data_IF_658913078434
#
_entry.id   IF_658913078434
#
_cell.length_a   1.000
_cell.length_b   1.000
_cell.length_c   1.000
_cell.angle_alpha   90.00
_cell.angle_beta   90.00
_cell.angle_gamma   90.00
#
_symmetry.space_group_name_H-M   'P 1'
#
loop_
_entity.id
_entity.type
_entity.pdbx_description
1 polymer ?
#
# COMPACT_ATOMS: atom_id res chain seq x y z
N UNK A 1 -38.50 19.27 51.86
CA UNK A 1 -37.52 18.99 50.82
C UNK A 1 -38.51 19.25 49.50
N UNK A 2 -37.56 19.75 48.50
CA UNK A 2 -36.10 20.49 48.41
C UNK A 2 -36.69 22.06 47.97
N UNK A 3 -35.86 22.81 48.33
CA UNK A 3 -35.63 24.28 47.73
C UNK A 3 -35.13 24.47 46.47
N UNK A 4 -35.80 25.09 45.64
CA UNK A 4 -35.31 25.63 44.24
C UNK A 4 -34.18 26.37 44.51
N UNK A 5 -32.98 26.22 43.79
CA UNK A 5 -31.82 27.30 43.37
C UNK A 5 -31.84 27.62 42.14
N UNK A 6 -32.43 27.86 41.53
CA UNK A 6 -31.93 28.80 40.09
C UNK A 6 -30.80 29.66 40.91
N UNK A 7 -29.13 29.05 40.37
CA UNK A 7 -28.14 29.68 40.16
C UNK A 7 -27.14 29.37 39.24
N UNK A 8 -27.19 29.69 37.90
CA UNK A 8 -25.14 30.20 37.13
C UNK A 8 -24.95 28.78 36.27
N UNK A 9 -24.69 29.31 35.62
CA UNK A 9 -24.26 28.18 34.01
C UNK A 9 -25.08 27.51 33.40
N UNK A 10 -25.38 27.92 32.75
CA UNK A 10 -25.47 29.11 31.31
C UNK A 10 -23.90 28.55 30.18
N UNK A 11 -23.48 27.17 30.68
CA UNK A 11 -22.07 27.14 29.98
C UNK A 11 -22.42 25.69 29.50
N UNK A 12 -23.14 24.81 29.03
CA UNK A 12 -23.61 23.61 28.64
C UNK A 12 -24.22 23.28 27.87
N UNK A 13 -24.75 24.10 27.13
CA UNK A 13 -25.89 23.77 25.80
C UNK A 13 -25.16 24.54 24.49
N UNK A 14 -24.05 25.11 24.46
CA UNK A 14 -23.49 25.56 23.22
C UNK A 14 -22.53 23.99 22.30
N UNK A 15 -22.37 22.83 23.35
CA UNK A 15 -21.27 21.57 22.59
C UNK A 15 -22.38 20.45 21.80
N UNK A 16 -22.92 20.84 20.92
CA UNK A 16 -24.12 19.82 20.25
C UNK A 16 -24.19 19.90 19.04
N UNK A 17 -23.63 20.93 18.70
CA UNK A 17 -23.71 21.12 17.10
C UNK A 17 -22.68 21.19 16.00
N UNK A 18 -21.65 20.60 16.22
CA UNK A 18 -20.40 20.57 15.36
C UNK A 18 -20.07 19.12 14.59
N UNK A 19 -21.28 18.24 14.78
CA UNK A 19 -20.67 17.10 14.26
C UNK A 19 -21.67 16.02 13.26
N UNK A 20 -21.83 17.22 12.44
CA UNK A 20 -22.55 16.64 10.78
C UNK A 20 -22.37 17.23 10.36
N UNK A 21 -21.22 17.53 9.09
CA UNK A 21 -21.24 17.74 7.69
C UNK A 21 -20.59 17.39 6.98
N UNK A 22 -19.79 15.64 6.63
CA UNK A 22 -19.15 15.28 5.72
C UNK A 22 -20.10 14.33 4.72
N UNK A 23 -21.08 14.93 3.83
CA UNK A 23 -21.46 14.77 3.02
C UNK A 23 -20.70 14.34 1.84
N UNK A 24 -19.53 13.52 1.46
CA UNK A 24 -18.63 13.30 0.30
C UNK A 24 -20.24 13.00 -1.08
N UNK A 25 -20.22 13.90 -1.85
CA UNK A 25 -20.80 13.96 -3.21
C UNK A 25 -19.98 12.28 -4.00
N UNK A 26 -20.56 11.66 -4.10
CA UNK A 26 -20.13 10.83 -5.26
C UNK A 26 -20.56 11.01 -6.19
N UNK A 27 -19.21 11.82 -7.13
CA UNK A 27 -19.16 11.31 -8.90
C UNK A 27 -18.91 9.93 -8.78
N UNK A 28 -19.87 9.64 -10.21
CA UNK A 28 -19.35 7.87 -10.85
C UNK A 28 -18.43 7.59 -11.35
N UNK A 29 -17.46 7.81 -11.14
CA UNK A 29 -15.96 7.25 -11.13
C UNK A 29 -15.59 6.24 -9.89
N UNK A 30 -14.98 5.13 -10.17
CA UNK A 30 -14.40 4.11 -8.85
C UNK A 30 -13.76 5.03 -8.31
N UNK A 31 -13.50 5.09 -7.11
CA UNK A 31 -12.39 5.43 -6.33
C UNK A 31 -11.10 5.07 -6.81
N UNK A 32 -10.14 5.65 -7.60
CA UNK A 32 -9.08 4.80 -7.65
C UNK A 32 -8.10 4.62 -6.83
N UNK A 33 -8.02 5.24 -5.36
CA UNK A 33 -7.36 4.72 -4.39
C UNK A 33 -8.61 3.45 -3.66
N UNK A 34 -9.72 3.60 -3.98
CA UNK A 34 -10.55 2.27 -3.11
C UNK A 34 -9.90 1.05 -4.25
N UNK A 35 -9.64 0.97 -5.37
CA UNK A 35 -9.32 0.52 -6.22
C UNK A 35 -7.54 -0.04 -5.97
N UNK A 36 -6.76 0.41 -5.69
CA UNK A 36 -5.57 0.74 -5.56
C UNK A 36 -5.37 -0.28 -3.88
N UNK A 37 -6.56 -0.22 -3.36
CA UNK A 37 -5.82 -0.22 -1.86
C UNK A 37 -6.56 -2.04 -2.16
N UNK A 38 -8.14 -2.13 -3.10
CA UNK A 38 -8.04 -3.54 -3.40
C UNK A 38 -6.69 -4.64 -4.09
N UNK A 39 -7.01 -3.72 -5.02
CA UNK A 39 -5.33 -4.60 -5.62
C UNK A 39 -4.02 -5.05 -4.53
N UNK A 40 -3.93 -3.98 -4.55
CA UNK A 40 -2.58 -4.32 -2.95
C UNK A 40 -2.85 -5.53 -2.26
N UNK A 41 -4.01 -5.18 -1.83
CA UNK A 41 -4.84 -6.26 -0.73
C UNK A 41 -4.79 -7.95 -1.14
N UNK A 42 -5.26 -7.86 -2.21
CA UNK A 42 -5.34 -9.12 -3.38
C UNK A 42 -3.65 -9.55 -3.61
N UNK A 43 -2.60 -8.62 -3.75
CA UNK A 43 -1.35 -8.76 -3.67
C UNK A 43 -1.04 -9.90 -2.35
N UNK A 44 -1.19 -9.02 -1.36
CA UNK A 44 -1.07 -9.68 0.23
C UNK A 44 -1.28 -10.54 0.32
N UNK A 45 -2.17 -11.12 -0.52
CA UNK A 45 -3.13 -12.66 0.33
C UNK A 45 -3.01 -13.33 -0.94
N UNK A 46 -2.05 -13.29 -2.03
CA UNK A 46 -1.74 -14.29 -2.84
C UNK A 46 0.03 -14.31 -2.57
N UNK A 47 0.44 -13.55 -2.21
CA UNK A 47 1.79 -12.99 -2.05
C UNK A 47 2.21 -14.52 -0.90
N UNK A 48 3.12 -15.38 -0.78
CA UNK A 48 3.17 -16.22 0.32
C UNK A 48 5.14 -16.24 0.15
N UNK A 49 5.57 -16.05 0.99
CA UNK A 49 6.81 -16.14 0.99
C UNK A 49 7.84 -17.52 1.72
N UNK A 50 6.62 -18.35 2.43
CA UNK A 50 7.36 -19.18 2.51
C UNK A 50 7.21 -20.84 1.50
N UNK A 51 7.52 -21.67 1.72
CA UNK A 51 7.64 -22.90 1.05
C UNK A 51 8.84 -23.09 -0.27
N UNK A 52 9.95 -22.22 0.24
CA UNK A 52 11.28 -22.47 -0.84
C UNK A 52 11.84 -23.74 0.14
N UNK A 53 12.81 -24.23 -0.92
CA UNK A 53 13.92 -25.20 -0.53
C UNK A 53 15.55 -24.89 -1.23
N UNK A 54 15.31 -23.88 -2.40
CA UNK A 54 16.54 -23.57 -2.77
C UNK A 54 16.10 -21.83 -3.31
N UNK A 55 16.98 -20.89 -2.93
CA UNK A 55 17.31 -19.62 -3.65
C UNK A 55 16.46 -19.15 -5.07
N UNK A 56 16.57 -20.42 -5.77
CA UNK A 56 15.86 -20.47 -7.17
C UNK A 56 14.19 -20.32 -7.05
N UNK A 57 14.11 -20.84 -5.87
CA UNK A 57 12.16 -20.80 -5.56
C UNK A 57 11.98 -19.90 -5.17
N UNK A 58 12.68 -18.61 -4.71
CA UNK A 58 12.58 -17.10 -4.52
C UNK A 58 12.68 -16.50 -5.48
N UNK A 59 11.87 -15.16 -6.02
CA UNK A 59 11.71 -13.97 -6.91
C UNK A 59 11.21 -12.98 -6.50
N UNK A 60 11.13 -12.17 -6.75
CA UNK A 60 10.81 -10.50 -6.32
C UNK A 60 9.54 -10.24 -7.14
N UNK A 61 8.46 -9.29 -6.75
CA UNK A 61 7.37 -8.99 -7.30
C UNK A 61 7.97 -7.31 -7.08
N UNK A 62 8.01 -6.65 -8.26
CA UNK A 62 8.14 -5.74 -8.13
C UNK A 62 6.48 -4.40 -7.98
N UNK A 63 6.38 -3.81 -6.45
CA UNK A 63 5.00 -3.01 -6.26
C UNK A 63 5.28 -1.78 -6.30
N UNK A 64 3.95 -1.07 -7.04
CA UNK A 64 4.06 0.38 -6.88
C UNK A 64 4.79 0.83 -8.10
N UNK A 65 4.46 1.91 -8.48
CA UNK A 65 5.11 2.86 -9.70
C UNK A 65 5.79 4.81 -8.89
N UNK A 66 6.96 4.75 -8.98
CA UNK A 66 7.16 6.15 -8.67
C UNK A 66 7.42 7.11 -9.67
N UNK A 67 6.50 8.23 -9.33
CA UNK A 67 6.52 9.67 -10.38
C UNK A 67 7.97 9.61 -11.53
N UNK A 68 9.36 9.76 -10.51
CA UNK A 68 10.60 9.57 -11.65
C UNK A 68 10.41 8.03 -12.42
N UNK A 69 10.19 6.94 -12.33
CA UNK A 69 10.18 5.48 -12.84
C UNK A 69 10.70 4.13 -11.93
N UNK A 70 10.38 3.23 -11.75
CA UNK A 70 10.89 2.32 -11.48
C UNK A 70 9.55 1.82 -10.23
N UNK A 71 9.35 0.56 -9.61
CA UNK A 71 8.95 0.16 -8.73
C UNK A 71 9.13 1.34 -6.97
N UNK A 72 7.96 1.28 -6.32
CA UNK A 72 8.12 1.73 -4.85
C UNK A 72 8.73 0.63 -4.33
N UNK A 73 8.51 -0.39 -4.27
CA UNK A 73 9.61 -1.49 -3.68
C UNK A 73 9.33 -2.81 -4.60
N UNK A 74 10.29 -3.85 -3.82
CA UNK A 74 10.26 -5.08 -4.10
C UNK A 74 9.72 -6.07 -3.24
N UNK A 75 8.60 -6.68 -3.17
CA UNK A 75 8.38 -7.84 -2.41
C UNK A 75 9.08 -9.50 -2.08
N UNK A 76 9.57 -10.00 -1.64
CA UNK A 76 9.90 -11.33 -2.40
C UNK A 76 8.51 -12.31 -1.93
N UNK A 77 8.75 -13.00 -3.01
CA UNK A 77 7.97 -14.17 -2.49
C UNK A 77 8.55 -15.78 -2.84
N UNK A 78 7.37 -16.63 -2.93
CA UNK A 78 8.38 -17.88 -3.32
C UNK A 78 7.24 -18.65 -4.23
N UNK A 79 8.02 -18.81 -5.60
CA UNK A 79 7.60 -20.01 -6.65
C UNK A 79 6.72 -20.83 -6.67
N UNK A 80 7.12 -21.83 -5.24
CA UNK A 80 6.22 -22.91 -4.81
C UNK A 80 4.81 -22.37 -4.70
N UNK A 81 4.66 -21.53 -4.02
CA UNK A 81 3.45 -21.55 -3.26
C UNK A 81 2.68 -19.96 -3.17
N UNK A 82 3.12 -19.51 -3.78
CA UNK A 82 2.37 -18.64 -5.32
C UNK A 82 2.10 -18.72 -6.31
N UNK A 83 0.67 -18.70 -6.32
CA UNK A 83 0.42 -17.69 -7.76
C UNK A 83 0.83 -17.29 -8.71
N UNK A 84 2.07 -17.58 -9.23
CA UNK A 84 2.98 -16.68 -9.90
C UNK A 84 2.48 -15.74 -11.08
N UNK A 85 1.70 -16.72 -11.88
CA UNK A 85 0.68 -15.89 -12.65
C UNK A 85 0.07 -14.79 -12.34
N UNK A 86 -0.86 -15.27 -10.97
CA UNK A 86 -1.71 -14.25 -10.43
C UNK A 86 -1.07 -12.98 -10.01
N UNK A 87 0.13 -13.03 -9.46
CA UNK A 87 0.95 -12.16 -8.83
C UNK A 87 1.65 -11.18 -9.65
N UNK A 88 1.71 -11.73 -10.64
CA UNK A 88 2.53 -10.67 -11.82
C UNK A 88 0.79 -9.95 -12.58
N UNK A 89 0.11 -10.26 -12.56
CA UNK A 89 -1.32 -10.51 -12.98
C UNK A 89 -1.55 -9.08 -12.67
N UNK A 90 -1.28 -8.77 -10.97
CA UNK A 90 -1.75 -7.94 -10.09
C UNK A 90 -0.79 -6.95 -9.91
N UNK A 91 0.22 -7.21 -9.64
CA UNK A 91 1.79 -6.37 -9.82
C UNK A 91 1.56 -5.68 -10.81
N UNK A 92 1.54 -6.34 -12.17
CA UNK A 92 0.89 -5.32 -13.63
C UNK A 92 -0.07 -4.08 -13.33
N UNK A 93 -1.05 -4.20 -12.72
CA UNK A 93 -2.30 -3.51 -12.66
C UNK A 93 -2.28 -2.78 -11.60
N UNK A 94 -1.60 -3.16 -10.66
CA UNK A 94 -1.47 -2.44 -9.29
C UNK A 94 -0.48 -1.05 -9.33
N UNK A 95 0.59 -1.11 -10.79
CA UNK A 95 1.99 -0.79 -10.94
C UNK A 95 1.04 0.57 -12.03
N UNK A 96 0.34 -0.21 -13.10
CA UNK A 96 -0.42 1.01 -13.92
C UNK A 96 -1.31 1.61 -13.55
N UNK A 97 -1.69 1.37 -12.34
CA UNK A 97 -3.09 2.26 -11.78
C UNK A 97 -1.99 3.53 -10.93
N UNK A 98 -0.73 2.99 -10.12
CA UNK A 98 -0.13 4.06 -10.01
C UNK A 98 0.55 4.86 -11.00
N UNK A 99 1.18 4.50 -12.16
CA UNK A 99 1.35 5.39 -13.03
C UNK A 99 0.56 5.82 -13.76
N UNK A 100 -0.46 5.70 -13.70
CA UNK A 100 -1.71 6.46 -14.34
C UNK A 100 -2.16 7.81 -13.00
N UNK A 101 -2.18 7.51 -12.03
CA UNK A 101 -2.32 8.17 -10.69
C UNK A 101 -1.73 9.51 -10.98
N UNK A 102 -0.23 9.10 -10.77
CA UNK A 102 1.09 10.16 -10.83
C UNK A 102 1.02 11.07 -12.16
N UNK A 103 0.82 10.31 -13.07
CA UNK A 103 0.49 11.58 -14.51
C UNK A 103 -1.03 12.05 -14.41
N UNK A 104 -2.02 11.53 -13.57
CA UNK A 104 -3.32 12.40 -13.54
C UNK A 104 -2.77 13.28 -12.37
N UNK A 105 -2.09 13.53 -11.87
CA UNK A 105 -2.39 14.48 -10.49
C UNK A 105 -1.07 15.07 -10.28
N UNK A 106 -0.15 15.17 -11.88
CA UNK A 106 0.97 15.76 -12.20
C UNK A 106 1.77 15.75 -10.78
N UNK A 107 2.01 14.44 -10.36
CA UNK A 107 3.20 14.13 -9.23
C UNK A 107 4.36 14.13 -9.43
N UNK A 108 4.93 15.07 -8.60
CA UNK A 108 6.58 14.82 -8.86
C UNK A 108 7.51 14.50 -7.80
N UNK A 109 8.18 13.94 -8.14
CA UNK A 109 9.57 13.10 -6.91
C UNK A 109 10.43 13.09 -7.81
N UNK A 110 11.61 13.05 -6.09
CA UNK A 110 12.84 12.92 -6.56
C UNK A 110 13.04 12.03 -7.19
N UNK A 111 13.88 11.54 -8.23
CA UNK A 111 14.47 10.70 -8.90
C UNK A 111 15.71 9.47 -8.50
N UNK A 112 14.73 9.13 -7.32
CA UNK A 112 15.63 8.15 -6.53
C UNK A 112 15.37 6.82 -7.24
N UNK A 113 16.65 5.88 -7.76
CA UNK A 113 16.20 3.91 -8.03
C UNK A 113 15.93 3.56 -6.99
N UNK A 114 15.02 2.46 -6.81
CA UNK A 114 14.75 1.57 -5.67
C UNK A 114 15.56 0.52 -6.22
N UNK A 115 16.76 0.38 -5.69
CA UNK A 115 17.89 -1.17 -6.05
C UNK A 115 16.73 -2.28 -5.77
N UNK A 116 17.04 -3.01 -7.24
CA UNK A 116 16.36 -4.61 -6.76
C UNK A 116 17.10 -5.72 -6.02
N UNK A 117 16.58 -5.87 -4.45
CA UNK A 117 17.39 -6.69 -3.92
C UNK A 117 18.51 -7.92 -4.26
N UNK A 118 18.67 -8.47 -3.41
CA UNK A 118 18.88 -10.24 -3.73
C UNK A 118 17.72 -10.57 -2.85
N UNK A 119 17.41 -12.25 -3.33
CA UNK A 119 16.54 -12.53 -2.36
C UNK A 119 17.06 -14.45 -2.62
N UNK A 120 16.72 -14.58 -1.17
CA UNK A 120 17.53 -16.29 -1.54
C UNK A 120 16.41 -16.61 -0.03
N UNK A 121 16.26 -18.29 0.12
CA UNK A 121 15.34 -19.22 0.76
C UNK A 121 16.10 -19.23 1.95
N UNK A 122 15.60 -18.90 3.61
CA UNK A 122 16.63 -18.98 4.58
C UNK A 122 15.49 -19.70 5.27
N UNK A 123 15.27 -20.60 5.85
CA UNK A 123 14.71 -21.34 6.98
C UNK A 123 12.80 -21.73 6.41
N UNK A 124 13.40 -22.03 4.72
CA UNK A 124 11.52 -22.04 4.13
C UNK A 124 10.99 -20.41 3.67
N UNK A 125 11.82 -19.48 4.13
CA UNK A 125 10.95 -18.39 3.75
C UNK A 125 12.22 -17.41 2.91
N UNK A 126 11.33 -16.99 1.85
CA UNK A 126 12.00 -15.99 1.17
C UNK A 126 12.39 -15.14 1.66
N UNK A 127 13.70 -14.17 1.81
CA UNK A 127 14.19 -13.21 2.40
C UNK A 127 15.15 -11.99 1.09
N UNK A 128 14.62 -10.84 1.50
CA UNK A 128 15.62 -10.08 0.87
C UNK A 128 16.99 -9.61 1.49
N UNK A 129 17.63 -9.25 1.12
CA UNK A 129 18.97 -8.53 1.23
C UNK A 129 19.52 -7.90 1.01
N UNK A 130 20.30 -6.68 1.20
CA UNK A 130 20.53 -5.55 0.25
C UNK A 130 21.26 -6.06 -0.20
N UNK A 131 21.10 -5.43 -1.82
CA UNK A 131 22.88 -5.08 -2.78
C UNK A 131 23.73 -4.17 -2.11
N UNK A 132 24.66 -4.86 -1.50
CA UNK A 132 25.92 -3.93 -1.77
C UNK A 132 25.97 -3.34 -2.78
N UNK A 133 25.80 -1.82 -2.71
CA UNK A 133 25.75 -1.04 -3.55
C UNK A 133 26.99 -0.66 -3.49
N UNK A 134 28.31 -0.38 -4.28
CA UNK A 134 29.06 -0.12 -4.21
C UNK A 134 29.31 1.83 -4.96
N UNK A 135 28.82 3.10 -3.68
CA UNK A 135 28.86 3.73 -4.35
C UNK A 135 30.84 4.58 -4.00
N UNK A 136 31.39 4.19 -5.59
CA UNK A 136 31.70 5.11 -5.80
C UNK A 136 31.81 6.23 -5.71
#
# INVERSE_FOLDING_TARGET
MFKNRIFISGLLFVVASLLQSCSQASNNKPDTEAVAQDLYAQIQQTLQTEGCVRNSDCDLLPVGSKPCGGPESYQPYSKTSSDVAKLQELGNRYQKLRDQYNKENQIMGICVITPKPNVSCVRNQCVTSEKATHVQ
#
